data_IF_246585801876
#
_entry.id   IF_246585801876
#
_cell.length_a   1.000
_cell.length_b   1.000
_cell.length_c   1.000
_cell.angle_alpha   90.00
_cell.angle_beta   90.00
_cell.angle_gamma   90.00
#
_symmetry.space_group_name_H-M   'P 1'
#
loop_
_entity.id
_entity.type
_entity.pdbx_description
1 polymer ?
#
# COMPACT_ATOMS: atom_id res chain seq x y z
N UNK A 1 3.31 14.61 -0.32
CA UNK A 1 4.26 14.85 1.24
C UNK A 1 3.32 15.24 2.05
N UNK A 2 3.52 14.67 2.99
CA UNK A 2 2.83 15.01 4.50
C UNK A 2 3.91 15.62 5.52
N UNK A 3 3.52 16.30 6.93
CA UNK A 3 4.03 16.07 7.73
C UNK A 3 3.13 15.48 9.10
N UNK A 4 3.71 13.98 9.49
CA UNK A 4 3.33 13.78 10.24
C UNK A 4 4.02 13.25 11.70
N UNK A 5 3.34 13.42 12.69
CA UNK A 5 4.42 13.41 14.21
C UNK A 5 5.50 14.34 13.85
N UNK A 6 5.46 15.35 12.93
CA UNK A 6 6.96 16.15 13.07
C UNK A 6 7.88 15.15 11.97
N UNK A 7 7.49 14.30 11.40
CA UNK A 7 8.34 13.75 10.57
C UNK A 7 7.69 14.09 8.90
N UNK A 8 8.63 14.43 7.74
CA UNK A 8 8.58 13.89 6.22
C UNK A 8 8.37 13.01 5.79
N UNK A 9 6.62 12.63 5.34
CA UNK A 9 6.22 11.38 4.79
C UNK A 9 6.11 11.57 3.19
N UNK A 10 6.44 10.63 2.43
CA UNK A 10 5.93 10.82 1.06
C UNK A 10 5.53 8.79 0.72
N UNK A 11 5.55 8.15 1.36
CA UNK A 11 5.08 7.04 1.14
C UNK A 11 4.58 6.26 2.54
N UNK A 12 3.84 5.72 2.25
CA UNK A 12 3.10 4.10 3.54
C UNK A 12 3.14 2.96 2.82
N UNK A 13 3.88 2.27 3.54
CA UNK A 13 3.73 0.79 3.83
C UNK A 13 3.21 -0.26 4.41
N UNK A 14 1.93 -0.67 4.33
CA UNK A 14 1.30 -1.59 4.93
C UNK A 14 1.80 -2.94 5.54
N UNK A 15 1.86 -3.98 6.67
CA UNK A 15 1.39 -4.76 6.26
C UNK A 15 -0.27 -5.24 6.05
N UNK A 16 -0.26 -6.56 5.93
CA UNK A 16 -1.17 -6.88 5.41
C UNK A 16 -2.45 -7.66 6.51
N UNK A 17 -1.58 -8.84 6.98
CA UNK A 17 -2.47 -9.69 8.25
C UNK A 17 -2.60 -9.14 9.67
N UNK A 18 -3.83 -8.74 9.69
CA UNK A 18 -3.47 -8.72 11.16
C UNK A 18 -3.35 -6.72 11.01
N UNK A 19 -3.17 -5.95 10.09
CA UNK A 19 -3.34 -4.74 9.93
C UNK A 19 -3.82 -3.95 9.22
N UNK A 20 -4.12 -4.61 7.27
CA UNK A 20 -5.23 -4.26 6.76
C UNK A 20 -6.66 -5.34 6.94
N UNK A 21 -6.13 -6.69 6.98
CA UNK A 21 -6.89 -7.56 7.07
C UNK A 21 -7.34 -8.15 8.63
N UNK A 22 -8.80 -8.25 8.89
CA UNK A 22 -8.90 -9.09 10.10
C UNK A 22 -8.59 -11.01 10.10
N UNK A 23 -7.53 -11.07 9.22
CA UNK A 23 -7.35 -12.68 8.99
C UNK A 23 -6.85 -13.37 10.16
N UNK A 24 -6.52 -12.68 10.83
CA UNK A 24 -5.97 -13.42 12.45
C UNK A 24 -7.38 -14.16 12.77
N UNK A 25 -8.49 -13.42 12.74
CA UNK A 25 -9.22 -13.86 13.45
C UNK A 25 -10.03 -15.14 12.84
N UNK A 26 -9.99 -14.95 11.33
CA UNK A 26 -10.77 -15.88 10.11
C UNK A 26 -9.50 -17.14 10.57
N UNK A 27 -8.24 -16.79 10.73
CA UNK A 27 -7.33 -17.77 10.90
C UNK A 27 -8.14 -18.83 12.09
N UNK A 28 -8.21 -18.40 13.54
CA UNK A 28 -8.60 -18.88 14.75
C UNK A 28 -9.79 -19.59 14.15
N UNK A 29 -10.66 -18.95 13.75
CA UNK A 29 -11.88 -19.80 13.48
C UNK A 29 -11.87 -20.87 12.41
N UNK A 30 -11.01 -21.24 11.14
CA UNK A 30 -10.88 -21.88 10.56
C UNK A 30 -9.60 -22.99 11.16
N UNK A 31 -8.58 -22.77 12.10
CA UNK A 31 -8.26 -23.96 12.77
C UNK A 31 -8.74 -24.41 14.28
N UNK A 32 -10.07 -23.97 13.99
CA UNK A 32 -10.55 -24.71 15.60
C UNK A 32 -11.42 -25.51 14.74
N UNK A 33 -12.33 -24.87 13.68
CA UNK A 33 -12.79 -25.74 12.50
C UNK A 33 -12.26 -27.30 12.56
N UNK A 34 -10.57 -26.82 11.64
CA UNK A 34 -10.50 -28.25 10.72
C UNK A 34 -9.60 -28.96 12.60
N UNK A 35 -9.06 -28.13 13.39
CA UNK A 35 -9.11 -29.28 14.25
C UNK A 35 -9.90 -30.36 15.04
N UNK A 36 -11.07 -29.43 14.73
CA UNK A 36 -12.51 -30.22 15.05
C UNK A 36 -13.16 -31.43 14.26
N UNK A 37 -12.33 -31.30 12.77
CA UNK A 37 -12.74 -32.09 11.42
C UNK A 37 -11.65 -33.13 11.85
N UNK A 38 -10.48 -32.97 11.85
CA UNK A 38 -9.56 -34.04 11.89
C UNK A 38 -9.51 -34.41 13.17
N UNK A 39 -9.02 -33.96 14.19
CA UNK A 39 -8.75 -34.59 15.46
C UNK A 39 -9.82 -34.93 16.57
N UNK A 40 -11.18 -34.60 16.07
CA UNK A 40 -12.55 -34.68 17.18
C UNK A 40 -12.20 -33.51 18.15
N UNK A 41 -11.44 -32.66 18.33
CA UNK A 41 -11.33 -31.37 19.40
C UNK A 41 -11.15 -30.02 18.74
N UNK A 42 -11.56 -29.32 19.04
CA UNK A 42 -11.17 -27.36 18.23
C UNK A 42 -9.62 -27.50 19.30
N UNK A 43 -9.04 -26.72 18.63
CA UNK A 43 -7.46 -26.25 19.43
C UNK A 43 -8.34 -24.66 20.51
N UNK A 44 -7.92 -24.93 21.41
CA UNK A 44 -7.53 -23.58 22.69
C UNK A 44 -7.12 -22.42 22.05
N UNK A 45 -7.90 -21.51 22.69
CA UNK A 45 -7.44 -20.36 22.59
C UNK A 45 -6.16 -20.07 23.48
N UNK A 46 -5.87 -20.66 24.77
CA UNK A 46 -4.61 -19.91 24.34
C UNK A 46 -3.39 -20.95 23.61
N UNK A 47 -3.68 -22.23 22.85
CA UNK A 47 -2.89 -22.46 21.85
C UNK A 47 -3.25 -21.33 21.09
N UNK A 48 -4.05 -20.93 20.33
CA UNK A 48 -4.27 -20.15 18.86
C UNK A 48 -3.54 -18.80 18.84
N UNK A 49 -3.92 -17.94 19.98
CA UNK A 49 -3.08 -17.01 21.25
C UNK A 49 -1.09 -17.15 21.41
N UNK A 50 -1.64 -17.79 21.50
CA UNK A 50 0.39 -18.16 21.83
C UNK A 50 0.83 -18.86 20.69
N UNK A 51 0.06 -19.06 19.62
CA UNK A 51 1.18 -19.26 18.30
C UNK A 51 1.05 -18.00 17.35
N UNK A 52 0.50 -16.91 17.22
CA UNK A 52 0.88 -15.29 16.76
C UNK A 52 2.22 -15.03 17.33
N UNK A 53 2.93 -14.89 15.76
CA UNK A 53 4.08 -14.47 16.08
C UNK A 53 5.33 -15.36 15.61
N UNK A 54 5.14 -16.80 16.46
CA UNK A 54 5.41 -18.34 15.99
C UNK A 54 6.00 -18.74 14.45
N UNK A 55 7.17 -19.13 14.44
CA UNK A 55 7.32 -19.71 13.24
C UNK A 55 6.44 -21.21 13.60
N UNK A 56 6.11 -21.61 11.89
CA UNK A 56 5.50 -23.14 11.98
C UNK A 56 5.69 -24.00 12.84
N UNK A 57 7.25 -24.20 13.00
CA UNK A 57 7.89 -25.42 13.59
C UNK A 57 7.56 -24.77 15.36
N UNK A 58 7.31 -23.71 15.81
CA UNK A 58 7.33 -23.42 17.35
C UNK A 58 5.75 -23.58 17.59
N UNK A 59 4.51 -23.06 16.09
CA UNK A 59 3.66 -23.10 16.06
C UNK A 59 3.03 -24.83 16.72
N UNK A 60 3.41 -25.50 15.48
CA UNK A 60 3.53 -27.04 15.86
C UNK A 60 3.90 -27.89 17.23
N UNK A 61 5.17 -27.64 17.87
CA UNK A 61 5.11 -28.29 19.30
C UNK A 61 4.30 -27.18 20.09
N UNK A 62 3.84 -25.90 20.34
CA UNK A 62 3.29 -25.51 21.28
C UNK A 62 1.50 -26.12 21.22
N UNK A 63 1.37 -26.50 19.92
CA UNK A 63 -0.03 -27.18 19.94
C UNK A 63 0.14 -28.27 20.20
N UNK A 64 1.22 -29.25 20.02
CA UNK A 64 1.44 -30.68 20.76
C UNK A 64 1.64 -30.83 21.99
N UNK A 65 2.37 -29.91 22.61
CA UNK A 65 2.42 -29.69 24.18
C UNK A 65 0.99 -29.31 24.68
N UNK A 66 0.04 -28.99 23.95
CA UNK A 66 -1.26 -28.34 24.31
C UNK A 66 -1.78 -29.27 24.17
N UNK A 67 -2.07 -29.81 23.36
CA UNK A 67 -3.44 -30.99 22.77
C UNK A 67 -3.17 -32.24 22.82
N UNK A 68 -1.37 -33.04 23.18
CA UNK A 68 -0.73 -34.33 22.94
C UNK A 68 0.37 -34.09 22.13
N UNK A 69 0.95 -35.44 22.01
CA UNK A 69 2.59 -35.70 21.24
C UNK A 69 1.78 -36.09 19.60
N UNK A 70 0.67 -36.85 19.76
CA UNK A 70 -0.17 -37.39 18.14
C UNK A 70 -0.86 -36.23 17.53
N UNK A 71 -0.94 -34.75 17.98
CA UNK A 71 -1.57 -33.68 17.33
C UNK A 71 -1.58 -33.74 15.95
N UNK A 72 -1.97 -33.94 14.85
CA UNK A 72 -1.95 -33.49 13.71
C UNK A 72 -1.95 -32.16 13.05
N UNK A 73 -0.86 -31.34 12.99
CA UNK A 73 -0.37 -30.13 13.37
C UNK A 73 -0.85 -29.76 11.76
N UNK A 74 0.40 -30.50 11.28
CA UNK A 74 0.26 -30.23 9.71
C UNK A 74 -1.31 -30.52 8.53
N UNK A 75 -2.15 -31.58 9.25
CA UNK A 75 -2.81 -31.75 8.28
C UNK A 75 -3.93 -30.70 8.62
N UNK A 76 -4.36 -30.40 10.23
CA UNK A 76 -4.80 -29.10 10.47
C UNK A 76 -4.59 -28.12 9.91
N UNK A 77 -3.58 -27.42 9.99
CA UNK A 77 -2.98 -26.41 9.22
C UNK A 77 -3.05 -26.21 7.70
N UNK A 78 -3.47 -26.94 7.03
CA UNK A 78 -3.42 -27.30 5.45
C UNK A 78 -4.72 -26.86 5.42
N UNK A 79 -5.92 -28.11 6.22
CA UNK A 79 -6.99 -28.19 6.11
C UNK A 79 -7.83 -26.81 6.44
N UNK A 80 -7.52 -26.01 7.79
CA UNK A 80 -7.39 -24.47 8.20
C UNK A 80 -7.04 -23.35 6.74
N UNK A 81 -5.78 -23.66 6.00
CA UNK A 81 -5.06 -22.91 5.09
C UNK A 81 -6.81 -22.99 3.93
N UNK A 82 -7.32 -24.54 3.45
CA UNK A 82 -8.35 -24.35 2.61
C UNK A 82 -9.79 -24.18 2.91
N UNK A 83 -10.09 -23.98 4.09
CA UNK A 83 -11.22 -23.49 4.97
C UNK A 83 -11.54 -21.82 4.58
N UNK A 84 -10.18 -21.42 4.89
CA UNK A 84 -9.65 -20.32 4.79
C UNK A 84 -9.51 -19.23 3.65
N UNK A 85 -9.34 -19.95 2.53
CA UNK A 85 -9.23 -19.80 1.24
C UNK A 85 -10.66 -19.84 0.42
N UNK A 86 -11.20 -20.81 0.88
CA UNK A 86 -12.83 -20.98 0.64
C UNK A 86 -13.84 -19.69 1.34
N UNK A 87 -13.41 -19.86 2.70
CA UNK A 87 -14.40 -18.47 3.34
C UNK A 87 -13.64 -17.18 2.39
N UNK A 88 -12.80 -16.34 2.20
CA UNK A 88 -12.34 -15.59 1.36
C UNK A 88 -13.54 -15.30 -0.13
N UNK A 89 -13.16 -16.66 -0.96
CA UNK A 89 -13.76 -16.44 -2.14
C UNK A 89 -15.23 -16.17 -2.11
N UNK A 90 -15.81 -17.06 -1.04
CA UNK A 90 -17.36 -16.54 -0.73
C UNK A 90 -17.82 -15.71 -0.30
N UNK A 91 -17.34 -14.93 0.54
CA UNK A 91 -17.67 -13.92 1.54
C UNK A 91 -16.87 -12.83 1.49
N UNK A 92 -15.68 -12.99 0.75
CA UNK A 92 -14.81 -11.84 0.76
C UNK A 92 -13.51 -11.72 1.86
N UNK A 93 -12.50 -11.36 1.56
CA UNK A 93 -11.37 -10.97 3.02
C UNK A 93 -12.11 -9.58 4.21
N UNK A 94 -11.71 -10.39 5.40
CA UNK A 94 -12.49 -8.92 6.37
C UNK A 94 -11.42 -8.45 6.31
N UNK A 95 -11.71 -7.34 6.04
CA UNK A 95 -11.22 -5.85 5.70
C UNK A 95 -11.03 -5.17 6.76
N UNK A 96 -10.44 -4.63 7.67
CA UNK A 96 -10.33 -4.29 9.04
C UNK A 96 -11.15 -2.14 8.81
N UNK A 97 -11.81 -2.24 9.60
CA UNK A 97 -12.77 -1.19 9.85
C UNK A 97 -11.96 0.09 9.35
N UNK A 98 -11.96 1.39 8.28
CA UNK A 98 -11.65 2.36 8.58
C UNK A 98 -9.91 2.28 7.89
N UNK A 99 -9.98 1.11 6.93
CA UNK A 99 -8.70 1.23 6.03
C UNK A 99 -9.11 2.14 4.65
N UNK A 100 -10.33 1.51 3.73
CA UNK A 100 -10.36 2.16 2.89
C UNK A 100 -10.62 3.87 2.88
N UNK A 101 -10.90 4.26 3.87
CA UNK A 101 -10.48 6.03 4.25
C UNK A 101 -9.03 6.14 4.19
N UNK A 102 -8.57 5.43 4.92
CA UNK A 102 -7.18 5.77 5.30
C UNK A 102 -6.52 5.70 4.11
N UNK A 103 -6.68 4.55 3.07
CA UNK A 103 -6.24 4.39 1.68
C UNK A 103 -6.21 5.16 1.00
N UNK A 104 -7.62 5.83 0.67
CA UNK A 104 -8.02 7.12 0.15
C UNK A 104 -7.53 8.76 0.32
N UNK A 105 -7.29 8.53 1.45
CA UNK A 105 -6.90 10.22 2.29
C UNK A 105 -5.37 9.90 1.45
N UNK A 106 -4.45 8.63 2.10
CA UNK A 106 -3.41 8.58 1.74
C UNK A 106 -3.27 8.81 -0.07
N UNK A 107 -3.52 8.37 -0.40
CA UNK A 107 -4.10 8.65 -1.85
C UNK A 107 -4.14 10.09 -2.33
N UNK A 108 -4.99 10.39 -1.94
CA UNK A 108 -5.92 11.80 -2.64
C UNK A 108 -4.51 12.98 -2.13
N UNK A 109 -3.71 12.69 -0.85
CA UNK A 109 -2.67 13.52 -0.68
C UNK A 109 -0.75 13.12 -1.28
N UNK A 110 -1.49 12.33 -2.39
CA UNK A 110 -0.12 11.85 -3.55
C UNK A 110 0.51 10.96 -2.84
N UNK A 111 0.46 10.19 -1.80
CA UNK A 111 1.58 9.37 -1.18
C UNK A 111 1.33 8.05 -1.93
N UNK A 112 2.92 7.44 -2.41
CA UNK A 112 3.56 6.58 -2.64
C UNK A 112 2.67 4.98 -1.85
N UNK A 113 2.51 4.16 -2.16
CA UNK A 113 1.51 3.00 -1.15
C UNK A 113 2.14 1.60 -1.43
N UNK A 114 2.87 0.70 -0.66
CA UNK A 114 3.19 -0.36 -0.59
C UNK A 114 2.90 -1.65 0.25
N UNK A 115 2.19 -3.04 -0.24
CA UNK A 115 2.55 -3.38 0.75
C UNK A 115 3.63 -4.57 1.28
N UNK A 116 4.27 -4.94 2.04
CA UNK A 116 5.30 -5.79 2.78
C UNK A 116 4.33 -6.79 3.92
N UNK A 117 4.40 -7.98 3.08
CA UNK A 117 3.27 -9.11 3.71
C UNK A 117 4.34 -10.33 3.64
N UNK A 118 4.10 -11.23 5.46
CA UNK A 118 5.03 -11.76 5.44
C UNK A 118 4.09 -13.68 4.44
N UNK A 119 2.83 -13.08 3.77
CA UNK A 119 2.21 -14.32 3.14
C UNK A 119 2.63 -14.35 1.77
N UNK A 120 3.05 -15.73 0.88
CA UNK A 120 3.18 -15.35 -0.34
C UNK A 120 2.67 -14.68 -1.25
N UNK A 121 2.93 -14.61 -2.55
CA UNK A 121 2.64 -13.66 -3.34
C UNK A 121 1.37 -14.12 -3.82
N UNK A 122 0.79 -15.34 -4.49
CA UNK A 122 -0.45 -15.66 -4.39
C UNK A 122 -1.74 -15.53 -3.80
N UNK A 123 -0.92 -15.89 -2.45
CA UNK A 123 -2.83 -15.79 -1.23
C UNK A 123 -2.76 -14.04 -1.09
N UNK A 124 -1.71 -13.05 -1.52
CA UNK A 124 -1.59 -11.73 -1.32
C UNK A 124 -2.17 -11.02 -2.18
N UNK A 125 -1.98 -11.61 -3.51
CA UNK A 125 -2.73 -11.14 -4.65
C UNK A 125 -3.94 -11.25 -4.10
N UNK A 126 -4.20 -12.41 -4.36
CA UNK A 126 -5.86 -12.92 -3.95
C UNK A 126 -6.81 -12.08 -3.35
N UNK A 127 -5.85 -11.94 -1.99
CA UNK A 127 -6.77 -11.16 -0.89
C UNK A 127 -6.93 -9.78 -1.30
N UNK A 128 -5.67 -9.13 -1.52
CA UNK A 128 -5.70 -7.33 -2.36
C UNK A 128 -6.54 -7.22 -3.66
N UNK A 129 -6.89 -8.24 -4.39
CA UNK A 129 -8.09 -8.11 -5.50
C UNK A 129 -9.46 -8.17 -5.13
N UNK A 130 -9.62 -9.55 -4.13
CA UNK A 130 -10.85 -10.06 -3.58
C UNK A 130 -11.59 -8.36 -2.57
N UNK A 131 -10.54 -7.91 -2.10
CA UNK A 131 -10.37 -6.73 -1.17
C UNK A 131 -11.09 -5.38 -2.13
N UNK A 132 -10.83 -5.31 -3.27
CA UNK A 132 -10.90 -4.49 -4.52
C UNK A 132 -9.39 -3.35 -3.97
N UNK A 133 -8.40 -3.69 -3.06
CA UNK A 133 -8.00 -2.52 -2.71
C UNK A 133 -6.33 -2.63 -3.41
N UNK A 134 -5.91 -3.48 -4.35
CA UNK A 134 -4.99 -3.74 -5.20
C UNK A 134 -4.54 -2.16 -6.13
N UNK A 135 -5.66 -1.31 -6.43
CA UNK A 135 -5.45 -0.40 -6.91
C UNK A 135 -4.70 0.80 -6.03
N UNK A 136 -5.04 0.83 -4.96
CA UNK A 136 -4.04 1.68 -3.99
C UNK A 136 -2.32 1.75 -4.12
N UNK A 137 -2.38 0.32 -4.47
CA UNK A 137 -0.61 0.28 -4.24
C UNK A 137 0.11 0.26 -5.03
N UNK A 138 1.20 0.70 -5.23
CA UNK A 138 2.28 1.31 -6.37
C UNK A 138 2.99 -0.65 -6.59
N UNK A 139 3.70 -1.31 -5.19
CA UNK A 139 4.37 -2.26 -5.18
C UNK A 139 3.50 -3.03 -4.36
N UNK A 140 3.83 -4.33 -4.46
CA UNK A 140 3.76 -4.97 -3.33
C UNK A 140 4.61 -6.31 -3.11
N UNK A 141 5.67 -6.36 -2.14
CA UNK A 141 6.56 -7.45 -1.62
C UNK A 141 6.22 -8.19 -0.60
N UNK A 142 6.54 -9.42 -1.02
CA UNK A 142 5.79 -10.85 -0.63
C UNK A 142 7.15 -11.90 0.00
N UNK A 143 6.07 -12.59 1.46
CA UNK A 143 7.59 -13.48 2.30
C UNK A 143 7.99 -14.44 0.90
N UNK A 144 7.41 -14.67 -0.05
CA UNK A 144 8.41 -15.48 -0.69
C UNK A 144 9.29 -14.62 -1.58
N UNK A 145 9.47 -13.40 -1.52
CA UNK A 145 10.01 -12.60 -2.32
C UNK A 145 11.63 -11.90 -1.30
N UNK A 146 11.89 -12.41 -0.30
CA UNK A 146 12.47 -12.55 0.62
C UNK A 146 13.51 -13.64 1.00
N UNK A 147 14.68 -13.14 1.79
CA UNK A 147 15.23 -14.39 2.27
C UNK A 147 15.00 -14.80 3.51
N UNK A 148 15.22 -13.21 4.15
CA UNK A 148 14.95 -13.45 5.67
C UNK A 148 13.58 -12.23 6.11
N UNK A 149 12.49 -13.21 6.72
CA UNK A 149 11.49 -12.82 6.88
C UNK A 149 11.39 -11.50 8.24
N UNK A 150 10.34 -11.17 8.88
CA UNK A 150 10.56 -9.97 9.79
C UNK A 150 10.60 -11.07 10.93
N UNK A 151 11.33 -10.52 12.00
CA UNK A 151 11.95 -9.42 12.06
C UNK A 151 12.89 -8.51 11.49
N UNK A 152 13.49 -9.42 10.29
CA UNK A 152 14.69 -9.29 9.63
C UNK A 152 13.95 -7.54 8.91
N UNK A 153 14.65 -6.81 8.66
CA UNK A 153 14.27 -5.18 7.96
C UNK A 153 14.10 -5.70 6.42
N UNK A 154 14.52 -6.47 5.59
CA UNK A 154 14.40 -7.04 3.97
C UNK A 154 13.76 -6.86 3.59
N UNK A 155 12.12 -6.58 3.91
CA UNK A 155 10.85 -6.76 3.27
C UNK A 155 10.22 -5.39 3.43
N UNK A 156 10.64 -4.42 4.20
CA UNK A 156 10.73 -3.33 4.18
C UNK A 156 11.32 -2.23 3.24
N UNK A 157 12.67 -2.79 3.56
CA UNK A 157 13.87 -2.47 2.54
C UNK A 157 13.52 -2.55 0.88
N UNK A 158 13.28 -3.61 0.93
CA UNK A 158 12.94 -3.66 -0.67
C UNK A 158 11.49 -2.71 -1.23
N UNK A 159 10.46 -2.96 -0.26
CA UNK A 159 9.30 -2.12 -0.46
C UNK A 159 9.60 -0.68 -0.53
N UNK A 160 10.28 -0.04 0.56
CA UNK A 160 10.98 1.18 0.52
C UNK A 160 11.68 1.37 -1.08
N UNK A 161 12.51 0.81 -1.62
CA UNK A 161 13.59 1.27 -2.27
C UNK A 161 12.33 0.75 -3.82
N UNK A 162 11.94 -0.06 -3.78
CA UNK A 162 10.89 0.26 -4.82
C UNK A 162 9.85 1.28 -5.39
N UNK A 163 9.21 1.65 -3.41
CA UNK A 163 8.74 2.85 -4.12
C UNK A 163 9.78 4.40 -4.54
N UNK A 164 11.06 4.04 -4.73
CA UNK A 164 11.73 5.03 -4.76
C UNK A 164 11.86 6.34 -3.73
N UNK A 165 12.00 5.78 -2.42
CA UNK A 165 11.73 6.51 -1.26
C UNK A 165 12.44 5.59 0.20
N UNK A 166 13.21 7.19 0.72
CA UNK A 166 13.98 6.35 1.95
C UNK A 166 13.64 6.06 3.13
N UNK A 167 13.78 5.11 3.63
CA UNK A 167 13.18 3.92 4.62
C UNK A 167 12.72 5.37 5.82
N UNK A 168 13.25 5.95 5.79
CA UNK A 168 12.71 7.25 7.39
C UNK A 168 12.02 8.16 6.76
N UNK A 169 11.19 8.21 5.51
CA UNK A 169 10.31 8.97 5.13
C UNK A 169 9.23 8.14 4.38
N UNK A 170 8.49 6.94 4.99
CA UNK A 170 7.18 6.00 4.96
C UNK A 170 7.16 5.73 5.90
N UNK A 171 5.81 5.93 6.11
CA UNK A 171 4.69 5.17 7.41
C UNK A 171 5.10 3.59 7.47
N UNK A 172 5.23 2.82 8.17
CA UNK A 172 5.53 1.21 8.64
C UNK A 172 4.07 1.51 9.11
N UNK A 173 3.06 0.60 8.22
CA UNK A 173 2.37 0.20 9.39
C UNK A 173 2.08 -1.40 9.42
N UNK A 174 1.78 -1.79 10.80
CA UNK A 174 1.99 -2.57 11.44
C UNK A 174 1.16 -3.11 12.74
N UNK A 175 1.11 -4.61 12.97
CA UNK A 175 0.04 -4.96 14.28
C UNK A 175 1.06 -5.88 15.32
N UNK A 176 1.40 -6.17 14.77
CA UNK A 176 2.75 -7.11 15.35
C UNK A 176 4.42 -7.29 15.70
N UNK A 177 4.66 -7.92 16.67
CA UNK A 177 5.63 -7.45 17.69
C UNK A 177 7.46 -7.60 16.35
N UNK A 178 7.22 -8.70 15.24
CA UNK A 178 7.92 -8.79 14.63
C UNK A 178 7.86 -7.89 13.44
N UNK A 179 6.84 -7.57 12.91
CA UNK A 179 7.13 -6.94 11.84
C UNK A 179 7.23 -5.30 12.35
N UNK A 180 7.09 -4.59 14.21
CA UNK A 180 7.23 -3.25 14.42
C UNK A 180 8.99 -3.60 14.33
N UNK A 181 9.35 -4.55 14.76
CA UNK A 181 11.05 -4.95 14.92
C UNK A 181 11.30 -4.50 13.62
N UNK A 182 10.83 -5.04 12.75
CA UNK A 182 11.63 -4.82 11.23
C UNK A 182 11.32 -3.28 10.93
N UNK A 183 10.43 -3.22 11.24
CA UNK A 183 10.39 -1.61 10.66
C UNK A 183 10.98 -0.47 10.94
N UNK A 184 11.17 -0.79 12.77
CA UNK A 184 12.21 -0.18 13.26
C UNK A 184 13.77 -0.22 12.69
N UNK A 185 13.70 -1.77 12.28
CA UNK A 185 15.15 -2.14 11.71
C UNK A 185 15.54 -1.51 10.67
N UNK A 186 14.60 -0.86 9.85
CA UNK A 186 14.60 -0.30 8.83
C UNK A 186 15.04 0.80 8.18
N UNK A 187 15.04 1.22 9.63
CA UNK A 187 14.91 2.93 10.07
C UNK A 187 13.74 3.98 9.30
N UNK A 188 12.84 3.09 9.46
CA UNK A 188 11.11 3.74 8.95
C UNK A 188 10.36 4.21 9.84
N UNK A 189 9.31 4.73 9.74
CA UNK A 189 8.39 5.34 10.85
C UNK A 189 7.20 4.34 11.16
N UNK A 190 7.51 3.69 12.09
CA UNK A 190 6.56 2.46 12.44
C UNK A 190 5.20 3.09 13.31
N UNK A 191 3.89 2.49 12.23
CA UNK A 191 3.06 3.19 13.11
C UNK A 191 2.23 1.81 13.69
N UNK A 192 1.77 1.49 15.14
CA UNK A 192 1.35 0.24 15.61
C UNK A 192 -0.58 0.53 14.94
N UNK A 193 -0.81 -0.45 14.51
CA UNK A 193 -2.29 -0.69 14.52
C UNK A 193 -2.54 -1.76 15.47
N UNK A 194 -3.12 -2.01 16.86
CA UNK A 194 -3.26 -3.31 17.36
C UNK A 194 -4.07 -4.22 16.39
N UNK A 195 -3.99 -5.35 16.81
CA UNK A 195 -4.68 -6.41 16.80
C UNK A 195 -4.75 -7.12 17.83
N UNK A 196 -4.77 -8.83 17.67
CA UNK A 196 -5.11 -9.69 18.82
C UNK A 196 -4.51 -9.43 19.65
N UNK A 197 -2.90 -9.79 19.51
CA UNK A 197 -1.78 -9.54 20.26
C UNK A 197 -0.78 -8.76 20.42
N UNK A 198 -1.05 -7.79 21.37
CA UNK A 198 -0.08 -6.85 21.72
C UNK A 198 1.31 -7.27 21.56
N UNK A 199 1.98 -6.34 20.84
CA UNK A 199 3.55 -6.14 21.08
C UNK A 199 4.54 -6.12 22.27
N UNK A 200 5.24 -6.48 23.02
CA UNK A 200 5.38 -6.39 24.07
C UNK A 200 5.53 -4.75 24.29
N UNK A 201 5.69 -4.12 25.25
CA UNK A 201 5.47 -2.63 25.57
C UNK A 201 6.91 -1.86 24.99
N UNK A 202 7.87 -3.11 25.53
CA UNK A 202 9.34 -2.36 24.93
C UNK A 202 9.43 -1.62 23.67
N UNK A 203 8.89 -2.65 22.71
CA UNK A 203 8.53 -2.88 21.31
C UNK A 203 7.38 -1.81 20.82
N UNK A 204 6.09 -1.29 21.70
CA UNK A 204 5.66 -1.07 21.50
C UNK A 204 6.10 0.78 21.68
N UNK A 205 6.39 0.80 22.40
CA UNK A 205 7.03 2.10 23.07
C UNK A 205 8.16 2.94 21.35
N UNK A 206 8.24 2.08 20.91
CA UNK A 206 9.74 2.49 19.81
C UNK A 206 9.18 2.90 18.90
N UNK A 207 7.31 2.26 18.57
CA UNK A 207 6.47 2.88 17.31
C UNK A 207 6.47 4.73 17.35
N UNK A 208 6.51 4.99 16.13
CA UNK A 208 6.63 6.64 16.14
C UNK A 208 5.14 7.12 16.62
N UNK A 209 4.13 6.10 16.54
CA UNK A 209 2.68 6.09 17.15
C UNK A 209 1.71 5.09 17.27
N UNK A 210 1.24 4.44 18.61
CA UNK A 210 0.59 3.65 18.28
C UNK A 210 -0.68 3.65 18.53
N UNK A 211 -1.78 2.86 17.68
CA UNK A 211 -3.46 3.10 17.92
C UNK A 211 -4.60 1.62 17.82
N UNK A 212 -5.41 1.75 18.33
CA UNK A 212 -6.58 0.91 18.79
C UNK A 212 -7.11 0.75 17.63
N UNK A 213 -7.13 1.24 16.51
CA UNK A 213 -7.87 1.10 14.93
C UNK A 213 -7.41 2.05 13.79
N UNK A 214 -7.37 1.48 12.81
CA UNK A 214 -7.40 2.12 11.67
C UNK A 214 -7.85 3.95 11.71
N UNK A 215 -9.20 3.77 12.57
CA UNK A 215 -10.26 4.99 12.23
C UNK A 215 -9.31 6.12 13.83
N UNK A 216 -8.69 5.56 14.66
CA UNK A 216 -7.23 6.06 15.19
C UNK A 216 -6.62 6.75 14.38
N UNK A 217 -5.70 6.23 13.45
CA UNK A 217 -4.89 6.27 12.56
C UNK A 217 -5.30 7.94 11.74
N UNK A 218 -6.57 7.13 11.13
CA UNK A 218 -7.48 8.64 9.99
C UNK A 218 -7.57 9.52 10.89
N UNK A 219 -7.93 9.62 12.04
CA UNK A 219 -8.46 10.71 12.79
C UNK A 219 -7.02 11.88 12.78
N UNK A 220 -5.64 11.32 13.26
CA UNK A 220 -4.39 11.86 12.97
C UNK A 220 -3.94 12.07 11.63
N UNK A 221 -3.97 11.45 10.72
CA UNK A 221 -4.19 11.76 9.31
C UNK A 221 -4.82 12.89 8.98
N UNK A 222 -6.14 12.85 9.06
CA UNK A 222 -7.49 14.38 8.98
C UNK A 222 -6.57 15.60 9.57
N UNK A 223 -6.00 15.11 10.85
CA UNK A 223 -5.33 16.61 11.09
C UNK A 223 -4.19 17.08 10.61
N UNK A 224 -3.39 16.25 10.37
CA UNK A 224 -2.21 16.23 9.41
C UNK A 224 -2.58 16.89 7.63
N UNK A 225 -3.85 16.39 7.69
CA UNK A 225 -4.03 16.76 6.12
C UNK A 225 -5.68 16.99 6.07
N UNK A 226 -5.73 18.48 6.40
CA UNK A 226 -7.18 19.03 6.14
C UNK A 226 -7.62 18.47 5.18
N UNK A 227 -8.93 18.48 5.19
CA UNK A 227 -9.87 18.76 3.75
C UNK A 227 -9.63 20.25 3.12
N UNK A 228 -9.18 19.73 1.90
CA UNK A 228 -9.08 20.84 1.41
C UNK A 228 -10.15 20.21 0.52
N UNK A 229 -11.45 21.22 0.72
CA UNK A 229 -12.67 20.77 0.27
C UNK A 229 -12.20 21.34 -1.51
N UNK A 230 -13.51 20.80 -2.40
CA UNK A 230 -13.24 20.60 -3.54
C UNK A 230 -12.27 22.13 -3.48
N UNK A 231 -11.40 22.63 -4.49
CA UNK A 231 -10.61 23.77 -4.59
C UNK A 231 -11.46 24.96 -5.02
N UNK A 232 -11.95 25.11 -3.81
CA UNK A 232 -12.91 26.58 -4.31
C UNK A 232 -12.72 27.56 -5.63
N UNK A 233 -13.30 26.91 -6.60
CA UNK A 233 -13.31 27.58 -7.71
C UNK A 233 -13.37 29.11 -7.37
N UNK A 234 -12.70 29.65 -6.57
CA UNK A 234 -12.07 31.17 -6.59
C UNK A 234 -11.54 31.45 -7.86
N UNK A 235 -12.10 32.11 -8.70
CA UNK A 235 -11.75 33.27 -9.86
C UNK A 235 -10.13 33.75 -9.66
N UNK A 236 -9.77 33.51 -8.30
CA UNK A 236 -8.72 34.36 -8.12
C UNK A 236 -7.08 33.13 -8.10
N UNK A 237 -6.87 32.74 -9.56
CA UNK A 237 -5.26 32.33 -9.26
C UNK A 237 -4.62 33.57 -8.81
N UNK A 238 -3.58 32.84 -7.73
CA UNK A 238 -2.44 34.04 -7.34
C UNK A 238 -1.73 34.78 -8.68
N UNK A 239 -2.31 35.95 -8.46
CA UNK A 239 -1.81 36.44 -10.36
C UNK A 239 -0.23 36.53 -10.18
N UNK A 240 0.88 36.10 -10.00
CA UNK A 240 1.89 36.13 -10.32
C UNK A 240 2.95 34.76 -10.07
N UNK A 241 2.60 33.44 -10.05
CA UNK A 241 3.68 32.20 -10.63
C UNK A 241 2.71 31.58 -12.30
N UNK A 242 1.85 32.03 -12.72
CA UNK A 242 0.76 31.41 -13.64
C UNK A 242 1.38 31.49 -15.34
N UNK A 243 2.23 32.10 -15.30
CA UNK A 243 3.19 32.63 -16.69
C UNK A 243 4.31 31.61 -16.87
N UNK A 244 4.42 30.39 -16.88
CA UNK A 244 5.58 29.64 -17.05
C UNK A 244 4.75 28.53 -18.02
N UNK A 245 5.63 27.90 -19.47
CA UNK A 245 5.50 27.60 -20.09
C UNK A 245 6.74 26.40 -20.01
N UNK A 246 6.08 25.09 -19.83
CA UNK A 246 7.02 24.10 -19.96
C UNK A 246 7.09 23.61 -21.56
N UNK A 247 8.21 23.77 -21.71
CA UNK A 247 9.10 22.84 -23.09
C UNK A 247 9.39 21.57 -22.31
N UNK A 248 9.18 20.51 -23.83
CA UNK A 248 9.73 19.13 -23.71
C UNK A 248 9.86 18.65 -25.17
N UNK A 249 11.34 18.60 -25.03
CA UNK A 249 11.84 18.31 -26.44
C UNK A 249 12.13 16.46 -26.01
N UNK A 250 11.77 15.99 -27.59
CA UNK A 250 11.52 14.70 -27.84
C UNK A 250 10.17 13.84 -27.13
N UNK A 251 9.25 14.47 -27.47
CA UNK A 251 8.02 14.14 -27.28
C UNK A 251 7.36 12.56 -27.74
N UNK A 252 7.93 11.66 -26.94
CA UNK A 252 7.05 10.27 -27.77
C UNK A 252 6.53 9.44 -26.63
N UNK A 253 6.49 8.18 -26.67
CA UNK A 253 5.65 7.77 -25.89
C UNK A 253 6.43 7.51 -24.14
N UNK A 254 7.92 7.55 -24.10
CA UNK A 254 8.15 8.08 -22.69
C UNK A 254 8.21 9.16 -22.33
N UNK A 255 7.97 9.91 -23.34
CA UNK A 255 8.02 11.61 -23.36
C UNK A 255 6.99 11.76 -22.52
N UNK A 256 6.09 11.56 -23.43
CA UNK A 256 4.70 11.87 -23.20
C UNK A 256 4.09 10.43 -21.75
N UNK A 257 4.40 9.93 -21.45
CA UNK A 257 4.14 9.17 -20.59
C UNK A 257 4.84 9.64 -19.20
N UNK A 258 5.93 10.16 -19.10
CA UNK A 258 6.81 11.00 -17.97
C UNK A 258 6.03 12.09 -17.65
N UNK A 259 5.72 13.01 -19.06
CA UNK A 259 5.01 13.94 -18.40
C UNK A 259 3.84 14.27 -17.89
N UNK A 260 2.89 13.35 -18.32
CA UNK A 260 1.29 12.93 -17.77
C UNK A 260 1.85 13.01 -15.90
N UNK A 261 2.91 11.97 -15.95
CA UNK A 261 3.01 11.42 -14.48
C UNK A 261 3.59 12.70 -13.79
N UNK A 262 4.57 13.46 -14.40
CA UNK A 262 4.88 14.97 -13.57
C UNK A 262 3.45 15.65 -13.19
N UNK A 263 2.58 15.78 -14.55
CA UNK A 263 1.77 16.73 -14.00
C UNK A 263 0.20 15.95 -13.65
N UNK A 264 0.26 14.62 -13.29
CA UNK A 264 -0.97 14.45 -12.72
C UNK A 264 -0.57 14.52 -11.31
N UNK A 265 0.51 14.44 -10.74
CA UNK A 265 1.15 14.96 -9.25
C UNK A 265 1.54 15.99 -8.95
N UNK A 266 0.97 17.01 -9.78
CA UNK A 266 0.98 18.27 -9.47
C UNK A 266 -0.07 18.89 -8.67
N UNK A 267 0.49 19.56 -7.56
CA UNK A 267 -0.36 20.14 -6.03
C UNK A 267 -1.73 20.89 -6.69
N UNK A 268 -1.71 20.80 -7.90
CA UNK A 268 -3.03 21.64 -8.77
C UNK A 268 -2.67 23.51 -8.81
N UNK A 269 -1.86 23.87 -7.64
CA UNK A 269 -1.68 25.46 -7.50
C UNK A 269 -0.35 26.24 -9.21
N UNK A 270 -0.03 25.29 -9.67
CA UNK A 270 1.20 25.30 -10.40
C UNK A 270 0.99 24.69 -11.64
N UNK A 271 0.01 24.77 -12.37
CA UNK A 271 0.08 24.19 -13.70
C UNK A 271 0.49 24.86 -14.73
N UNK A 272 1.53 24.72 -15.90
CA UNK A 272 1.89 25.45 -16.48
C UNK A 272 0.82 26.31 -17.36
N UNK A 273 0.58 27.36 -17.62
CA UNK A 273 -0.61 28.00 -18.79
C UNK A 273 -0.06 27.22 -20.09
N UNK A 274 0.64 26.93 -20.29
CA UNK A 274 1.05 26.35 -22.07
C UNK A 274 2.15 24.75 -21.76
N UNK A 275 1.59 23.61 -22.20
CA UNK A 275 2.64 22.67 -22.68
C UNK A 275 2.88 22.37 -24.17
N UNK A 276 4.36 22.89 -24.22
CA UNK A 276 4.85 23.13 -25.41
C UNK A 276 5.72 21.56 -25.70
N UNK A 277 5.41 20.75 -26.63
CA UNK A 277 6.00 19.79 -27.10
C UNK A 277 6.47 19.21 -27.99
N UNK A 278 7.93 18.86 -27.97
CA UNK A 278 8.28 18.78 -29.67
C UNK A 278 8.71 17.60 -29.82
N UNK A 279 7.80 17.01 -31.47
CA UNK A 279 8.34 15.28 -32.16
C UNK A 279 8.84 15.58 -33.29
N UNK A 280 9.43 14.90 -33.94
CA UNK A 280 9.66 14.76 -35.02
C UNK A 280 8.55 13.74 -36.22
N UNK A 281 7.45 13.09 -34.88
CA UNK A 281 6.52 12.09 -35.84
C UNK A 281 5.02 12.92 -36.19
N UNK A 282 5.04 13.39 -37.32
CA UNK A 282 3.73 14.17 -38.01
C UNK A 282 3.05 13.51 -38.16
N UNK A 283 2.90 12.35 -37.73
CA UNK A 283 1.44 11.79 -37.48
C UNK A 283 0.69 11.98 -36.33
N UNK A 284 1.53 11.88 -34.85
CA UNK A 284 1.62 12.24 -33.48
C UNK A 284 0.61 13.77 -33.23
N UNK A 285 2.13 14.79 -34.05
CA UNK A 285 1.50 16.03 -34.31
C UNK A 285 0.63 16.53 -34.94
N UNK A 286 0.01 15.84 -35.87
CA UNK A 286 -0.83 16.12 -36.49
C UNK A 286 -2.62 15.24 -35.76
N UNK A 287 -2.12 14.33 -35.15
CA UNK A 287 -3.59 13.71 -34.50
C UNK A 287 -3.84 14.77 -32.65
N UNK A 288 -2.53 15.19 -31.93
CA UNK A 288 -2.63 15.99 -31.10
C UNK A 288 -3.12 17.28 -31.68
N UNK A 289 -2.95 17.93 -32.95
CA UNK A 289 -3.36 18.99 -32.90
C UNK A 289 -4.89 18.93 -33.19
N UNK A 290 -5.43 18.12 -33.78
CA UNK A 290 -6.56 17.45 -34.43
C UNK A 290 -7.68 17.55 -32.91
N UNK A 291 -7.45 16.34 -32.09
CA UNK A 291 -8.08 16.84 -30.69
C UNK A 291 -8.04 17.44 -29.53
N UNK A 292 -7.04 18.67 -29.66
CA UNK A 292 -6.37 19.62 -28.97
C UNK A 292 -6.03 18.96 -27.51
N UNK A 293 -6.11 17.49 -27.21
CA UNK A 293 -5.81 17.01 -26.25
C UNK A 293 -4.76 15.94 -26.22
N UNK A 294 -4.43 15.47 -25.54
CA UNK A 294 -3.28 14.33 -25.20
C UNK A 294 -4.05 13.03 -23.87
N UNK A 295 -4.21 12.46 -24.10
CA UNK A 295 -4.23 11.29 -22.77
C UNK A 295 -3.16 9.95 -23.13
N UNK A 296 -2.74 9.43 -21.38
CA UNK A 296 -2.29 8.41 -21.04
C UNK A 296 -2.74 7.27 -20.73
N UNK A 297 -3.21 6.08 -20.95
CA UNK A 297 -3.59 4.67 -19.92
C UNK A 297 -2.40 4.33 -19.70
N UNK A 298 -2.75 4.35 -18.19
CA UNK A 298 -1.23 3.61 -17.17
C UNK A 298 -2.29 2.02 -17.05
N UNK A 299 -1.22 1.20 -18.01
CA UNK A 299 -2.00 -0.25 -18.01
C UNK A 299 -2.15 -1.21 -16.96
N UNK A 300 -1.71 -0.63 -15.66
CA UNK A 300 -1.89 -1.34 -14.06
C UNK A 300 -2.78 -0.15 -13.48
N UNK A 301 -3.60 0.41 -14.13
CA UNK A 301 -4.78 1.34 -13.81
C UNK A 301 -5.67 1.41 -14.44
N UNK A 302 -6.94 1.35 -14.43
CA UNK A 302 -7.99 1.81 -15.51
C UNK A 302 -8.29 3.44 -15.46
N UNK A 303 -7.06 4.01 -15.41
CA UNK A 303 -6.90 5.43 -14.59
C UNK A 303 -6.43 6.48 -16.06
N UNK A 304 -7.67 7.25 -16.70
CA UNK A 304 -6.64 7.97 -17.91
C UNK A 304 -6.29 9.38 -17.91
N UNK A 305 -5.52 9.61 -17.79
CA UNK A 305 -5.28 11.34 -17.48
C UNK A 305 -4.61 11.90 -19.16
N UNK A 306 -5.81 13.09 -19.04
CA UNK A 306 -5.81 13.98 -20.27
C UNK A 306 -4.81 15.31 -19.75
N UNK A 307 -4.09 15.20 -20.72
CA UNK A 307 -3.54 17.20 -20.50
C UNK A 307 -3.72 17.95 -22.04
N UNK A 308 -4.90 18.94 -21.89
CA UNK A 308 -5.98 19.50 -22.67
C UNK A 308 -4.95 21.19 -23.31
N UNK A 309 -4.02 21.66 -22.51
CA UNK A 309 -3.24 22.47 -22.84
C UNK A 309 -1.72 22.40 -23.67
N UNK A 310 -1.96 21.45 -24.46
CA UNK A 310 -0.45 20.78 -25.00
C UNK A 310 -0.38 21.35 -26.83
N UNK A 311 0.48 22.39 -26.84
CA UNK A 311 0.71 22.70 -28.04
C UNK A 311 2.17 21.47 -28.20
N UNK A 312 1.86 21.04 -29.59
CA UNK A 312 3.34 20.60 -30.87
C UNK A 312 3.76 21.37 -31.44
N UNK A 313 4.92 21.55 -31.52
CA UNK A 313 6.02 22.13 -32.36
C UNK A 313 6.53 20.62 -33.11
N UNK A 314 6.77 21.33 -34.65
CA UNK A 314 7.72 20.52 -35.51
C UNK A 314 9.47 20.95 -35.02
N UNK A 315 9.66 20.15 -34.90
CA UNK A 315 11.34 19.60 -34.68
C UNK A 315 12.20 20.02 -35.99
N UNK A 316 11.75 19.51 -37.39
CA UNK A 316 11.79 19.83 -38.63
C UNK A 316 11.81 21.07 -39.44
N UNK A 317 11.01 21.94 -38.70
CA UNK A 317 10.78 23.28 -39.18
C UNK A 317 11.74 24.04 -38.84
N UNK A 318 11.91 24.87 -39.88
CA UNK A 318 12.93 26.48 -39.83
C UNK A 318 12.69 26.72 -39.03
N UNK A 319 13.74 27.65 -38.45
CA UNK A 319 13.59 28.38 -36.95
C UNK A 319 13.06 30.06 -37.58
N UNK A 320 11.63 29.81 -37.40
CA UNK A 320 11.02 31.28 -37.23
C UNK A 320 11.54 32.13 -36.60
#
# INVERSE_FOLDING_TARGET
MIYFQGKRIFSAIFDMDGTMFDTERLRFKTLKQAAEEIYGTPLSEETLIGSLGLSAKKAEALARANHGEDFPYAQVRQRADELELAHVRDHGVPIKDGLLEVLERLRKYGLTMAVATSSRRAIAEEYLINANVLKYFDVTVCGDEVTQGKPHPEIFLKAASALNCLPEHCLMLEDSQNGLLSAIRADGQPILIEDIKPPAPEVADCALKAYTSMHGFLGDLNECMPDLGPPALTDSFPPTLNQFSAGIHGFGAMGGGYLTQIFSHWDGYTRPCEIIAATRSRMLRETIQAFGRFSVRYSATSFDQTIDNLRMIDMDAPKQ
#
